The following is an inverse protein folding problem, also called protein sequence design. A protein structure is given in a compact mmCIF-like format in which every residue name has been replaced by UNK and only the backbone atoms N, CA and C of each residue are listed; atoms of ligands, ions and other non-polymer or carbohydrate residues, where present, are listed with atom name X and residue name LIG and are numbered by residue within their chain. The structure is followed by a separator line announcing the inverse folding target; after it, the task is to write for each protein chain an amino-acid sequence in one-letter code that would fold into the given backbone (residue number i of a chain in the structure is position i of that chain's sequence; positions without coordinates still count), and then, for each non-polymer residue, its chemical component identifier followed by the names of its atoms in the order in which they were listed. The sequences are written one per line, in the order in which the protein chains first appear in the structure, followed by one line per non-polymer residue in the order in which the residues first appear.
data_IF_496373081877
#
_entry.id   IF_496373081877
#
_cell.length_a   1.000
_cell.length_b   1.000
_cell.length_c   1.000
_cell.angle_alpha   90.00
_cell.angle_beta   90.00
_cell.angle_gamma   90.00
#
_symmetry.space_group_name_H-M   'P 1'
#
loop_
_entity.id
_entity.type
_entity.pdbx_description
1 polymer ?
#
# COMPACT_ATOMS: atom_id res chain seq x y z
N UNK A 1 -8.81 6.84 41.17
CA UNK A 1 -9.95 6.02 41.30
C UNK A 1 -10.51 6.37 40.40
N UNK A 2 -10.59 5.72 38.77
CA UNK A 2 -10.36 4.57 38.74
C UNK A 2 -9.47 3.60 37.50
N UNK A 3 -8.96 2.91 38.04
CA UNK A 3 -7.83 1.56 37.31
C UNK A 3 -9.00 0.83 36.60
N UNK A 4 -9.00 0.60 35.17
CA UNK A 4 -9.77 -0.13 34.36
C UNK A 4 -8.76 -0.64 33.27
N UNK A 5 -7.82 -1.92 33.73
CA UNK A 5 -7.52 -2.53 32.84
C UNK A 5 -8.34 -3.23 31.65
N UNK A 6 -7.74 -2.86 30.79
CA UNK A 6 -8.45 -2.89 29.25
C UNK A 6 -8.27 -4.52 28.99
N UNK A 7 -8.96 -5.69 29.05
CA UNK A 7 -8.60 -7.02 28.56
C UNK A 7 -9.43 -7.10 27.15
N UNK A 8 -7.85 -7.78 26.99
CA UNK A 8 -8.42 -8.12 25.44
C UNK A 8 -8.94 -9.67 25.46
N UNK A 9 -10.24 -10.08 24.19
CA UNK A 9 -10.45 -10.63 24.56
C UNK A 9 -9.83 -12.03 23.63
N UNK A 10 -10.01 -12.80 24.38
CA UNK A 10 -9.18 -14.14 24.42
C UNK A 10 -8.97 -15.34 23.45
N UNK A 11 -9.62 -14.93 22.20
CA UNK A 11 -10.25 -16.04 21.57
C UNK A 11 -9.62 -16.49 20.32
N UNK A 12 -8.51 -15.62 20.40
CA UNK A 12 -7.16 -16.13 19.09
C UNK A 12 -5.99 -16.21 20.00
N UNK A 13 -6.17 -17.34 20.77
CA UNK A 13 -4.93 -18.05 21.17
C UNK A 13 -3.63 -17.73 20.80
N UNK A 14 -2.74 -17.12 20.37
CA UNK A 14 -1.62 -16.33 19.88
C UNK A 14 -0.73 -17.73 20.30
N UNK A 15 -0.01 -18.46 19.07
CA UNK A 15 0.30 -19.44 19.45
C UNK A 15 1.70 -19.31 19.95
N UNK A 16 2.36 -20.12 20.57
CA UNK A 16 3.82 -20.12 21.18
C UNK A 16 4.94 -19.83 20.42
N UNK A 17 4.49 -19.97 19.11
CA UNK A 17 4.93 -19.61 17.87
C UNK A 17 5.08 -17.93 17.74
N UNK A 18 3.57 -17.52 17.82
CA UNK A 18 3.25 -16.14 17.60
C UNK A 18 4.06 -14.86 19.14
N UNK A 19 3.52 -15.85 20.06
CA UNK A 19 4.37 -15.22 21.43
C UNK A 19 6.15 -15.02 21.21
N UNK A 20 6.87 -15.93 20.53
CA UNK A 20 8.27 -15.91 20.19
C UNK A 20 8.74 -15.44 19.37
N UNK A 21 7.93 -15.09 18.66
CA UNK A 21 7.88 -14.27 17.13
C UNK A 21 8.25 -12.51 17.46
N UNK A 22 6.90 -12.60 18.25
CA UNK A 22 6.50 -10.92 18.87
C UNK A 22 7.73 -10.56 19.41
N UNK A 23 8.17 -10.98 20.66
CA UNK A 23 9.65 -11.10 21.72
C UNK A 23 10.61 -11.03 20.76
N UNK A 24 11.28 -11.71 20.19
CA UNK A 24 11.94 -11.76 18.92
C UNK A 24 12.36 -10.37 18.12
N UNK A 25 11.32 -9.90 17.69
CA UNK A 25 11.03 -8.32 17.17
C UNK A 25 11.16 -7.59 17.75
N UNK A 26 10.37 -7.69 19.22
CA UNK A 26 10.51 -6.33 20.33
C UNK A 26 12.24 -6.09 20.10
N UNK A 27 13.13 -7.57 20.55
CA UNK A 27 14.36 -7.83 20.68
C UNK A 27 15.59 -7.03 19.85
N UNK A 28 14.78 -7.03 18.54
CA UNK A 28 15.79 -7.02 17.60
C UNK A 28 16.07 -4.95 17.42
N UNK A 29 17.35 -5.00 17.46
CA UNK A 29 17.86 -3.55 18.07
C UNK A 29 16.70 -2.60 16.82
N UNK A 30 16.18 -1.46 17.09
CA UNK A 30 15.59 -0.84 16.36
C UNK A 30 17.06 0.08 15.68
N UNK A 31 17.49 -0.07 14.93
CA UNK A 31 18.74 1.17 14.28
C UNK A 31 17.15 1.88 13.41
N UNK A 32 17.32 2.91 14.46
CA UNK A 32 16.46 4.21 13.47
C UNK A 32 17.48 4.63 12.45
N UNK A 33 18.26 4.19 11.34
CA UNK A 33 18.55 4.80 10.40
C UNK A 33 18.48 6.16 9.81
N UNK A 34 19.27 7.02 10.75
CA UNK A 34 19.17 8.92 10.08
C UNK A 34 19.67 8.63 8.76
N UNK A 35 18.55 8.76 8.04
CA UNK A 35 18.31 9.39 6.45
C UNK A 35 19.16 10.60 6.45
N UNK A 36 19.81 11.13 7.16
CA UNK A 36 20.31 12.29 6.92
C UNK A 36 20.71 12.71 5.76
N UNK A 37 20.42 14.01 5.22
CA UNK A 37 20.86 14.52 3.41
C UNK A 37 22.40 14.52 3.76
N UNK A 38 23.26 14.16 2.87
CA UNK A 38 24.40 14.91 2.35
C UNK A 38 23.98 16.11 1.27
N UNK A 39 24.42 17.27 2.07
CA UNK A 39 24.49 18.11 0.79
C UNK A 39 24.87 17.96 -0.35
N UNK A 40 24.06 18.44 -1.48
CA UNK A 40 24.35 17.95 -3.10
C UNK A 40 25.59 18.64 -3.38
N UNK A 41 26.29 19.61 -2.59
CA UNK A 41 27.78 20.56 -3.03
C UNK A 41 28.89 19.26 -2.39
N UNK A 42 28.57 18.50 -1.44
CA UNK A 42 29.44 17.70 -0.80
C UNK A 42 29.41 16.15 -1.38
N UNK A 43 28.88 15.67 -1.72
CA UNK A 43 28.17 14.31 -1.97
C UNK A 43 29.15 13.92 -3.36
N UNK A 44 29.91 12.79 -3.16
CA UNK A 44 31.09 12.39 -3.62
C UNK A 44 30.59 11.04 -4.66
N UNK A 45 29.35 10.63 -3.80
CA UNK A 45 29.18 9.08 -4.52
C UNK A 45 28.63 8.76 -6.02
N UNK A 46 27.67 7.54 -6.21
CA UNK A 46 26.73 7.50 -7.70
C UNK A 46 25.96 8.66 -7.67
N UNK A 47 25.73 9.14 -8.81
CA UNK A 47 24.14 9.68 -8.43
C UNK A 47 22.48 9.03 -9.07
N UNK A 48 21.39 8.71 -8.51
CA UNK A 48 20.91 7.73 -9.15
C UNK A 48 19.66 8.87 -9.69
N UNK A 49 19.05 8.39 -11.08
CA UNK A 49 18.40 9.30 -11.83
C UNK A 49 17.13 9.35 -11.06
N UNK A 50 16.39 10.71 -10.91
CA UNK A 50 15.52 10.47 -9.92
C UNK A 50 15.21 10.82 -8.18
N UNK A 51 16.12 10.30 -7.91
CA UNK A 51 16.93 10.50 -6.22
C UNK A 51 18.60 11.37 -6.26
N UNK A 52 18.45 11.93 -6.69
CA UNK A 52 19.61 13.39 -6.04
C UNK A 52 19.76 13.20 -4.79
N UNK A 53 20.84 13.82 -3.89
CA UNK A 53 21.63 13.89 -2.70
C UNK A 53 20.85 14.95 -1.89
N UNK A 54 19.81 15.77 -2.87
CA UNK A 54 19.50 17.06 -1.82
C UNK A 54 18.03 16.75 -1.29
N UNK A 55 17.01 14.85 -2.15
CA UNK A 55 16.03 15.07 -2.17
C UNK A 55 16.41 14.04 -0.85
N UNK A 56 14.85 14.27 -0.32
CA UNK A 56 14.48 13.03 0.92
C UNK A 56 14.55 11.65 0.77
N UNK A 57 14.95 11.27 1.89
CA UNK A 57 15.08 9.65 2.11
C UNK A 57 14.44 9.18 3.13
N UNK A 58 13.32 9.87 4.34
CA UNK A 58 12.51 10.07 5.02
C UNK A 58 11.52 9.43 4.29
N UNK A 59 10.93 8.23 4.79
CA UNK A 59 9.94 7.58 4.48
C UNK A 59 8.48 7.88 3.94
N UNK A 60 8.28 9.15 5.32
CA UNK A 60 7.72 9.76 5.92
C UNK A 60 6.97 10.94 5.25
N UNK A 61 7.80 11.69 3.94
CA UNK A 61 8.20 12.65 3.41
C UNK A 61 7.10 11.62 2.14
N UNK A 62 6.93 10.91 1.87
CA UNK A 62 6.40 10.20 0.41
C UNK A 62 4.86 9.13 0.46
N UNK A 63 5.34 8.33 1.92
CA UNK A 63 4.11 7.40 2.19
C UNK A 63 4.05 8.05 3.94
N UNK A 64 3.11 9.25 4.01
CA UNK A 64 3.12 9.66 5.39
C UNK A 64 1.95 8.33 6.19
N UNK A 65 2.02 8.43 7.14
CA UNK A 65 1.61 7.46 8.15
C UNK A 65 -0.22 8.09 7.94
N UNK A 66 -0.37 8.96 7.43
CA UNK A 66 -1.95 9.69 7.48
C UNK A 66 -2.86 9.39 7.10
N UNK A 67 -4.04 9.42 7.22
CA UNK A 67 -5.35 8.77 6.69
C UNK A 67 -5.38 8.83 5.30
N UNK A 68 -5.13 10.36 4.57
CA UNK A 68 -5.59 11.25 3.22
C UNK A 68 -4.20 10.71 2.20
N UNK A 69 -3.60 9.61 2.22
CA UNK A 69 -2.72 9.63 1.56
C UNK A 69 -3.61 8.47 0.14
N UNK A 70 -4.50 7.93 0.48
CA UNK A 70 -5.13 7.43 -0.59
C UNK A 70 -6.19 8.27 -1.17
N UNK A 71 -6.27 8.65 -2.12
CA UNK A 71 -7.14 9.56 -3.04
C UNK A 71 -8.25 8.78 -2.98
N UNK A 72 -8.29 7.35 -3.84
CA UNK A 72 -9.08 6.48 -4.43
C UNK A 72 -8.69 5.21 -4.14
N UNK A 73 -10.02 4.91 -3.29
CA UNK A 73 -9.73 3.38 -2.68
C UNK A 73 -10.53 2.29 -3.37
N UNK A 74 -9.95 1.00 -3.65
CA UNK A 74 -10.72 0.12 -4.03
C UNK A 74 -11.95 -0.19 -3.67
N UNK A 75 -13.16 -0.57 -4.08
CA UNK A 75 -15.01 -1.09 -3.68
C UNK A 75 -14.45 -2.58 -3.73
N UNK A 76 -15.25 -3.22 -2.80
CA UNK A 76 -15.71 -4.50 -2.55
C UNK A 76 -14.70 -5.55 -2.49
N UNK A 77 -13.66 -5.01 -1.30
CA UNK A 77 -12.30 -5.60 -0.75
C UNK A 77 -13.14 -6.00 1.00
N UNK A 78 -13.43 -6.95 0.91
CA UNK A 78 -13.82 -7.67 2.38
C UNK A 78 -12.59 -8.02 2.45
N UNK A 79 -12.28 -7.37 3.69
CA UNK A 79 -10.65 -8.12 4.20
C UNK A 79 -11.15 -9.24 4.92
N UNK A 80 -12.25 -10.02 5.51
CA UNK A 80 -12.40 -11.21 6.30
C UNK A 80 -12.75 -12.47 5.01
N UNK A 81 -13.48 -11.66 3.98
CA UNK A 81 -13.36 -12.87 3.03
C UNK A 81 -12.92 -12.99 1.65
N UNK A 82 -11.76 -11.83 1.73
CA UNK A 82 -10.60 -12.05 0.94
C UNK A 82 -9.90 -13.11 1.45
N UNK A 83 -9.43 -13.98 0.81
CA UNK A 83 -8.22 -15.38 0.54
C UNK A 83 -7.28 -15.11 -0.21
N UNK A 84 -7.22 -14.76 -0.84
CA UNK A 84 -6.23 -14.25 -1.50
C UNK A 84 -6.14 -12.29 -2.62
N UNK A 85 -5.20 -11.39 -2.10
CA UNK A 85 -5.54 -10.30 -2.66
C UNK A 85 -4.51 -9.90 -3.70
N UNK A 86 -4.57 -9.79 -4.83
CA UNK A 86 -3.03 -9.53 -6.06
C UNK A 86 -3.18 -8.27 -6.26
N UNK A 87 -1.97 -7.42 -5.67
CA UNK A 87 -1.92 -5.88 -6.38
C UNK A 87 -0.78 -6.26 -6.97
N UNK A 88 -1.49 -5.42 -8.05
CA UNK A 88 -0.85 -5.24 -9.70
C UNK A 88 -0.38 -3.77 -9.79
N UNK A 89 0.94 -3.46 -9.77
CA UNK A 89 1.65 -1.79 -10.10
C UNK A 89 1.05 -1.55 -11.14
N UNK A 90 0.62 -1.08 -12.02
CA UNK A 90 0.14 -0.09 -13.44
C UNK A 90 0.80 1.26 -13.46
N UNK A 91 0.85 2.11 -14.18
CA UNK A 91 0.66 2.95 -14.92
C UNK A 91 -0.29 3.40 -15.15
N UNK A 92 -0.81 4.94 -14.84
CA UNK A 92 -2.37 5.67 -14.75
C UNK A 92 -3.05 5.56 -15.86
N UNK A 93 -1.65 5.74 -16.98
CA UNK A 93 -2.43 6.01 -18.85
C UNK A 93 -2.34 4.02 -19.10
N UNK A 94 -2.30 3.18 -18.53
CA UNK A 94 -2.52 2.43 -18.30
C UNK A 94 -3.86 1.19 -18.63
N UNK A 95 -4.76 1.97 -19.13
CA UNK A 95 -6.18 1.08 -19.17
C UNK A 95 -6.45 -0.22 -19.60
N UNK A 96 -5.60 0.00 -21.57
CA UNK A 96 -5.76 -1.21 -21.82
C UNK A 96 -5.03 -2.63 -21.43
N UNK A 97 -3.83 -2.34 -20.71
CA UNK A 97 -3.24 -3.30 -19.96
C UNK A 97 -4.18 -3.70 -18.68
N UNK A 98 -4.64 -3.05 -17.90
CA UNK A 98 -5.63 -3.57 -16.81
C UNK A 98 -6.79 -4.13 -17.70
N UNK A 99 -7.42 -3.71 -18.66
CA UNK A 99 -8.68 -4.30 -19.25
C UNK A 99 -8.12 -5.62 -19.58
N UNK A 100 -7.25 -5.78 -20.19
CA UNK A 100 -6.43 -7.26 -20.64
C UNK A 100 -6.04 -8.03 -19.83
N UNK A 101 -5.31 -7.38 -18.60
CA UNK A 101 -5.56 -8.62 -17.11
C UNK A 101 -6.86 -8.77 -16.62
N UNK A 102 -7.71 -8.00 -16.92
CA UNK A 102 -9.03 -8.70 -16.41
C UNK A 102 -9.68 -8.89 -17.19
N UNK A 103 -9.58 -8.99 -18.66
CA UNK A 103 -10.03 -10.38 -19.67
C UNK A 103 -9.61 -11.45 -19.74
N UNK A 104 -8.61 -11.56 -19.16
CA UNK A 104 -7.29 -12.90 -19.01
C UNK A 104 -7.44 -13.51 -17.49
N UNK A 105 -6.02 -13.72 -17.20
CA UNK A 105 -6.15 -14.43 -15.96
C UNK A 105 -6.59 -13.62 -14.80
N UNK A 106 -7.22 -12.54 -14.63
CA UNK A 106 -7.76 -11.70 -13.44
C UNK A 106 -9.39 -12.54 -13.69
N UNK A 107 -10.12 -12.52 -14.50
CA UNK A 107 -11.38 -13.13 -14.59
C UNK A 107 -11.31 -14.47 -14.36
N UNK A 108 -10.30 -15.66 -14.79
CA UNK A 108 -10.07 -17.24 -14.57
C UNK A 108 -9.76 -17.15 -12.85
N UNK A 109 -9.26 -15.99 -12.15
CA UNK A 109 -8.79 -16.18 -11.06
C UNK A 109 -10.07 -16.02 -9.89
N UNK A 110 -11.24 -15.35 -10.57
CA UNK A 110 -12.53 -15.14 -9.75
C UNK A 110 -13.17 -15.88 -9.77
N UNK A 111 -12.98 -16.22 -11.06
CA UNK A 111 -13.91 -17.70 -11.21
C UNK A 111 -13.59 -19.10 -10.64
N UNK A 112 -12.50 -19.12 -9.96
CA UNK A 112 -11.76 -20.35 -9.73
C UNK A 112 -11.47 -20.17 -8.41
N UNK A 113 -11.28 -19.00 -7.96
CA UNK A 113 -11.52 -18.34 -6.07
C UNK A 113 -12.69 -17.47 -6.32
N UNK A 114 -13.73 -17.23 -5.94
CA UNK A 114 -14.97 -16.00 -5.94
C UNK A 114 -14.44 -15.20 -4.52
N UNK A 115 -13.25 -15.58 -3.91
CA UNK A 115 -12.54 -14.83 -3.03
C UNK A 115 -11.75 -14.67 -2.91
N UNK A 116 -10.84 -14.26 -4.27
CA UNK A 116 -9.55 -13.90 -4.91
C UNK A 116 -9.88 -12.19 -5.29
N UNK A 117 -9.57 -10.95 -5.22
CA UNK A 117 -9.23 -9.79 -5.29
C UNK A 117 -8.01 -9.36 -6.44
N UNK A 118 -8.13 -8.47 -7.14
CA UNK A 118 -7.18 -8.04 -8.02
C UNK A 118 -7.33 -6.50 -7.91
N UNK A 119 -6.57 -5.83 -7.55
CA UNK A 119 -6.16 -4.24 -7.34
C UNK A 119 -5.35 -3.84 -8.27
N UNK A 120 -5.89 -2.54 -8.57
CA UNK A 120 -4.63 -1.98 -9.61
C UNK A 120 -4.14 -0.73 -8.77
N UNK A 121 -2.83 -0.68 -8.58
CA UNK A 121 -2.02 0.45 -8.18
C UNK A 121 -1.74 1.80 -8.80
N UNK A 122 -2.22 2.49 -8.62
CA UNK A 122 -1.92 3.82 -8.98
C UNK A 122 -1.16 4.78 -8.82
N UNK A 123 -0.19 5.99 -9.26
CA UNK A 123 -0.06 7.21 -8.88
C UNK A 123 -0.67 8.05 -9.13
N UNK A 124 -0.04 9.21 -9.23
CA UNK A 124 -0.76 10.64 -9.79
C UNK A 124 -0.10 10.81 -10.94
N UNK A 125 -0.50 11.11 -12.26
CA UNK A 125 -0.04 12.11 -13.40
C UNK A 125 -1.07 13.29 -13.84
N UNK A 126 -0.77 13.98 -14.05
CA UNK A 126 -0.62 15.50 -13.90
C UNK A 126 -2.09 15.59 -14.99
N UNK A 127 -1.54 14.83 -16.68
CA UNK A 127 -2.36 14.37 -17.18
C UNK A 127 -3.60 13.64 -17.32
N UNK A 128 -3.52 13.00 -16.10
CA UNK A 128 -4.41 11.61 -16.33
C UNK A 128 -5.13 11.36 -15.20
N UNK A 129 -4.38 11.82 -13.87
CA UNK A 129 -5.45 11.55 -12.88
C UNK A 129 -6.62 12.19 -12.85
N UNK A 130 -6.93 13.72 -13.47
CA UNK A 130 -8.40 14.08 -13.48
C UNK A 130 -8.95 13.87 -14.99
N UNK A 131 -8.60 13.14 -15.72
CA UNK A 131 -8.93 12.71 -17.18
C UNK A 131 -10.40 12.00 -17.05
N UNK A 132 -11.58 11.86 -17.65
CA UNK A 132 -12.51 11.74 -17.76
C UNK A 132 -12.98 9.86 -18.05
N UNK A 133 -11.74 9.68 -18.63
CA UNK A 133 -11.45 8.04 -19.03
C UNK A 133 -10.99 7.20 -17.63
N UNK A 134 -10.30 7.75 -16.65
CA UNK A 134 -9.90 6.97 -15.49
C UNK A 134 -11.14 7.36 -14.22
N UNK A 135 -11.71 8.07 -14.76
CA UNK A 135 -12.91 8.53 -13.57
C UNK A 135 -13.82 7.42 -13.60
N UNK A 136 -14.23 7.06 -14.92
CA UNK A 136 -14.83 6.68 -15.44
C UNK A 136 -14.58 4.71 -15.15
N UNK A 137 -13.53 4.51 -15.60
CA UNK A 137 -13.06 3.35 -15.13
C UNK A 137 -13.00 2.98 -13.88
N UNK A 138 -12.41 3.90 -12.56
CA UNK A 138 -12.89 3.95 -11.24
C UNK A 138 -13.96 3.61 -10.94
N UNK A 139 -15.08 4.11 -11.79
CA UNK A 139 -16.84 3.85 -11.49
C UNK A 139 -17.17 2.41 -11.70
N UNK A 140 -16.68 2.17 -12.90
CA UNK A 140 -17.20 0.69 -13.49
C UNK A 140 -16.69 -0.10 -13.19
N UNK A 141 -15.02 -0.14 -12.69
CA UNK A 141 -14.53 -1.84 -12.25
C UNK A 141 -14.64 -1.65 -10.51
N UNK A 142 -14.21 -0.35 -10.33
CA UNK A 142 -13.79 -0.32 -8.38
C UNK A 142 -12.84 -1.03 -8.04
N UNK A 143 -11.75 -1.58 -8.79
CA UNK A 143 -10.41 -2.51 -8.32
C UNK A 143 -9.16 -1.52 -8.56
N UNK A 144 -9.20 -0.40 -8.27
CA UNK A 144 -8.46 0.85 -8.27
C UNK A 144 -7.95 1.32 -7.09
N UNK A 145 -6.91 0.84 -6.66
CA UNK A 145 -6.42 1.69 -5.44
C UNK A 145 -5.28 3.00 -6.03
N UNK A 146 -5.49 4.35 -5.68
CA UNK A 146 -4.57 5.50 -6.22
C UNK A 146 -3.98 6.13 -5.20
N UNK A 147 -2.16 6.44 -5.06
CA UNK A 147 -2.14 6.98 -3.79
C UNK A 147 -1.77 8.18 -4.30
N UNK A 148 -1.29 9.11 -3.17
CA UNK A 148 -1.08 11.04 -3.56
C UNK A 148 0.91 11.16 -3.81
N UNK A 149 0.90 10.14 -4.80
CA UNK A 149 2.16 10.34 -5.54
C UNK A 149 2.61 10.35 -6.65
N UNK A 150 3.51 11.12 -7.58
CA UNK A 150 3.40 11.07 -8.85
C UNK A 150 3.69 9.73 -9.15
N UNK A 151 3.43 9.28 -10.21
CA UNK A 151 3.05 7.96 -11.00
C UNK A 151 4.65 8.11 -12.19
N UNK A 152 5.94 7.77 -11.66
CA UNK A 152 7.19 7.94 -12.16
C UNK A 152 7.77 6.59 -12.23
N UNK A 153 8.50 5.81 -13.45
CA UNK A 153 9.78 5.04 -13.07
C UNK A 153 10.67 4.85 -11.64
N UNK A 154 10.96 6.49 -11.44
CA UNK A 154 11.41 6.08 -10.25
C UNK A 154 10.75 5.70 -8.89
N UNK A 155 9.97 6.13 -9.03
CA UNK A 155 8.57 6.27 -8.06
C UNK A 155 8.11 4.21 -7.87
N UNK A 156 8.60 3.43 -8.79
CA UNK A 156 7.86 2.25 -8.77
C UNK A 156 8.33 1.47 -6.96
N UNK A 157 9.13 1.94 -6.39
CA UNK A 157 9.28 1.45 -4.82
C UNK A 157 7.99 2.09 -4.03
N UNK A 158 8.28 3.53 -4.01
CA UNK A 158 6.79 4.22 -3.96
C UNK A 158 5.80 3.60 -3.73
N UNK A 159 5.04 3.05 -5.45
CA UNK A 159 4.27 2.73 -5.33
C UNK A 159 4.16 0.93 -4.70
N UNK A 160 5.22 0.17 -4.57
CA UNK A 160 5.35 -0.60 -3.84
C UNK A 160 5.14 -0.74 -2.19
N UNK A 161 5.55 0.36 -1.55
CA UNK A 161 5.12 0.60 -0.07
C UNK A 161 3.96 1.35 0.08
N UNK A 162 3.02 2.12 -0.76
CA UNK A 162 2.15 2.03 -0.99
C UNK A 162 1.10 1.38 -0.73
N UNK A 163 1.34 0.05 -1.81
CA UNK A 163 0.33 -1.47 -1.70
C UNK A 163 0.63 -2.06 -0.33
N UNK A 164 1.98 -2.05 0.64
CA UNK A 164 1.52 -2.38 1.96
C UNK A 164 1.16 -1.59 3.16
N UNK A 165 1.20 -0.64 2.47
CA UNK A 165 0.26 0.53 3.61
C UNK A 165 -0.72 -0.11 3.69
N UNK A 166 -1.62 -0.09 2.20
CA UNK A 166 -2.77 -0.07 2.28
C UNK A 166 -3.22 -1.61 2.94
N UNK A 167 -2.92 -2.83 2.40
CA UNK A 167 -2.59 -3.88 3.09
C UNK A 167 -2.76 -4.07 4.70
N UNK A 168 -1.87 -3.35 5.13
CA UNK A 168 -1.92 -3.35 6.64
C UNK A 168 -3.04 -2.15 7.26
N UNK A 169 -3.13 -0.67 6.45
CA UNK A 169 -4.32 -0.52 6.84
C UNK A 169 -5.57 -0.98 7.06
N UNK A 170 -6.06 -1.76 5.60
CA UNK A 170 -7.07 -3.03 5.55
C UNK A 170 -7.00 -3.81 6.62
N UNK A 171 -5.98 -4.22 7.09
CA UNK A 171 -6.02 -5.46 8.11
C UNK A 171 -5.98 -4.72 9.47
N UNK A 172 -5.65 -3.54 9.70
CA UNK A 172 -6.04 -2.86 10.98
C UNK A 172 -7.73 -2.74 10.89
N UNK A 173 -8.24 -2.48 10.43
CA UNK A 173 -9.64 -1.98 10.32
C UNK A 173 -10.25 -3.21 10.57
N UNK A 174 -9.89 -4.62 10.05
CA UNK A 174 -10.28 -6.03 10.57
C UNK A 174 -10.02 -5.77 12.51
N UNK A 175 -9.17 -5.52 12.46
CA UNK A 175 -8.98 -6.14 14.67
C UNK A 175 -9.47 -4.41 15.25
N UNK A 176 -9.96 -3.49 14.76
CA UNK A 176 -10.22 -2.17 15.24
C UNK A 176 -11.50 -2.13 15.79
N UNK A 177 -11.86 -3.14 14.58
CA UNK A 177 -13.28 -3.18 14.72
C UNK A 177 -14.51 -2.05 14.38
N UNK A 178 -15.35 -2.17 13.32
CA UNK A 178 -16.60 -1.51 12.94
C UNK A 178 -17.60 -1.20 14.49
N UNK A 179 -17.78 -0.65 15.19
CA UNK A 179 -18.49 -0.50 16.33
C UNK A 179 -19.41 0.51 15.39
#
# INVERSE_FOLDING_TARGET
MFEGSITMDSSLKSSACDKKTRRLFQSLPKTDFKFNYTNSSTYTGPIVDGWPPNISRVLEDYVPRKSDFFTILPREIDPIATELLILVKMQVDGYEKRENIRGSWGKHLTKLSPHSRTVFILGNNKDWTNSKELQNEINIHGDILQGSFVDSYYNLTLKTVSAFKFVVETIKWIFTGQK
#
